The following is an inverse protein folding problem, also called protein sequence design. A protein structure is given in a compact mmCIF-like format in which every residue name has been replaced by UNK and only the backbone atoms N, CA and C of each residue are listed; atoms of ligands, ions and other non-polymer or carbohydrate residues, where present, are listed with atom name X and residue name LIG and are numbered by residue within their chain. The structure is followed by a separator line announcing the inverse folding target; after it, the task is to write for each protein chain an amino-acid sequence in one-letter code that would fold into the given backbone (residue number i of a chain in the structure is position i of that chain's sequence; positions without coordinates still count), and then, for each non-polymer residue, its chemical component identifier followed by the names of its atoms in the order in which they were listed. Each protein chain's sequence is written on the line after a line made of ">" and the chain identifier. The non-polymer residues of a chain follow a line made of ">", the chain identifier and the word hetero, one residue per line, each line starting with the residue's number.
data_IF_780352941527
#
_entry.id   IF_780352941527
#
_cell.length_a   1.000
_cell.length_b   1.000
_cell.length_c   1.000
_cell.angle_alpha   90.00
_cell.angle_beta   90.00
_cell.angle_gamma   90.00
#
_symmetry.space_group_name_H-M   'P 1'
#
loop_
_entity.id
_entity.type
_entity.pdbx_description
1 polymer ?
#
# COMPACT_ATOMS: atom_id res chain seq x y z
N UNK A 1 0.25 7.65 -14.32
CA UNK A 1 -0.01 6.26 -14.93
C UNK A 1 -0.44 5.46 -14.79
N UNK A 2 -1.65 5.22 -15.67
CA UNK A 2 -2.84 3.82 -15.17
C UNK A 2 -1.93 2.77 -14.82
N UNK A 3 -0.94 2.09 -15.13
CA UNK A 3 -0.47 0.72 -14.76
C UNK A 3 0.40 1.40 -13.25
N UNK A 4 0.70 2.53 -12.87
CA UNK A 4 1.36 2.70 -11.71
C UNK A 4 0.59 2.83 -10.66
N UNK A 5 -0.59 3.89 -11.15
CA UNK A 5 -2.13 3.94 -10.20
C UNK A 5 -2.54 2.15 -9.81
N UNK A 6 -2.69 1.57 -11.00
CA UNK A 6 -3.19 0.22 -9.91
C UNK A 6 -2.21 -1.14 -9.12
N UNK A 7 -0.79 -0.83 -9.88
CA UNK A 7 -0.04 -1.21 -8.97
C UNK A 7 -0.04 -0.63 -7.56
N UNK A 8 -0.04 0.26 -7.43
CA UNK A 8 0.02 1.40 -5.82
C UNK A 8 -1.31 0.75 -4.94
N UNK A 9 -2.54 1.09 -5.62
CA UNK A 9 -3.75 0.68 -5.18
C UNK A 9 -3.49 -1.15 -4.81
N UNK A 10 -3.30 -1.84 -5.40
CA UNK A 10 -2.91 -3.23 -5.07
C UNK A 10 -2.13 -3.13 -4.01
N UNK A 11 -0.90 -2.73 -4.28
CA UNK A 11 -0.31 -3.30 -3.01
C UNK A 11 -0.59 -2.41 -1.47
N UNK A 12 -1.66 -1.12 -1.46
CA UNK A 12 -2.34 -0.52 -0.25
C UNK A 12 -3.27 -1.38 -0.07
N UNK A 13 -4.02 -2.44 -0.60
CA UNK A 13 -4.87 -3.69 -0.04
C UNK A 13 -3.93 -4.54 0.54
N UNK A 14 -2.67 -5.23 -0.33
CA UNK A 14 -1.89 -6.10 0.24
C UNK A 14 -1.42 -5.64 1.37
N UNK A 15 -0.97 -4.54 1.75
CA UNK A 15 -0.14 -3.59 3.10
C UNK A 15 -1.38 -3.77 4.22
N UNK A 16 -2.82 -3.43 4.14
CA UNK A 16 -3.80 -3.94 4.93
C UNK A 16 -4.51 -5.19 4.88
N UNK A 17 -4.57 -5.87 4.43
CA UNK A 17 -5.02 -7.32 4.38
C UNK A 17 -4.29 -8.40 4.84
N UNK A 18 -2.93 -8.21 4.59
CA UNK A 18 -2.07 -9.60 4.47
C UNK A 18 -1.19 -8.96 5.39
N UNK A 19 -0.27 -10.38 6.09
CA UNK A 19 0.97 -10.10 6.39
C UNK A 19 1.94 -9.97 5.64
N UNK A 20 1.90 -9.53 4.34
CA UNK A 20 3.10 -10.16 3.69
C UNK A 20 3.84 -8.66 3.94
N UNK A 21 5.14 -9.26 3.90
CA UNK A 21 6.07 -8.49 3.81
C UNK A 21 6.28 -7.39 3.05
N UNK A 22 6.68 -5.80 3.26
CA UNK A 22 6.54 -4.76 2.36
C UNK A 22 7.48 -5.52 0.70
N UNK A 23 8.51 -6.28 0.93
CA UNK A 23 9.46 -6.92 -0.15
C UNK A 23 8.40 -7.54 -0.46
N UNK A 24 7.71 -8.37 0.04
CA UNK A 24 6.67 -9.01 -0.91
C UNK A 24 5.55 -8.88 -1.76
N UNK A 25 5.36 -7.39 -1.04
CA UNK A 25 3.71 -6.64 -1.66
C UNK A 25 4.46 -5.95 -2.66
N UNK A 26 5.47 -5.65 -2.47
CA UNK A 26 6.46 -5.32 -4.29
C UNK A 26 6.31 -5.90 -4.88
N UNK A 27 6.94 -7.37 -4.78
CA UNK A 27 6.72 -8.15 -5.63
C UNK A 27 5.37 -8.40 -6.25
N UNK A 28 4.37 -8.61 -5.44
CA UNK A 28 2.90 -9.35 -5.76
C UNK A 28 2.42 -7.91 -7.20
N UNK A 29 3.27 -6.72 -7.07
CA UNK A 29 2.56 -5.68 -7.29
C UNK A 29 3.42 -5.67 -8.65
N UNK A 30 4.33 -6.47 -9.00
CA UNK A 30 5.17 -6.47 -10.46
C UNK A 30 6.41 -5.45 -9.96
N UNK A 31 6.88 -5.23 -9.18
CA UNK A 31 7.70 -3.53 -8.77
C UNK A 31 9.04 -4.52 -8.66
N UNK A 32 10.16 -3.83 -9.65
CA UNK A 32 11.29 -5.18 -9.26
C UNK A 32 12.47 -4.58 -8.61
N UNK A 33 12.27 -2.97 -8.40
CA UNK A 33 13.58 -2.03 -7.54
C UNK A 33 12.45 -1.86 -6.68
N UNK A 34 13.15 -1.93 -5.60
CA UNK A 34 12.40 -1.01 -3.67
C UNK A 34 12.37 0.30 -3.82
N UNK A 35 13.32 0.73 -4.43
CA UNK A 35 13.91 2.33 -4.74
C UNK A 35 12.30 3.33 -5.25
N UNK A 36 12.13 2.04 -6.28
CA UNK A 36 10.84 2.81 -7.63
C UNK A 36 9.77 2.42 -7.17
N UNK A 37 9.76 1.84 -6.07
CA UNK A 37 8.25 0.92 -5.67
C UNK A 37 8.25 2.11 -4.27
N UNK A 38 8.95 2.63 -3.25
CA UNK A 38 8.68 3.64 -1.76
C UNK A 38 8.61 4.74 -2.88
N UNK A 39 9.43 5.09 -3.83
CA UNK A 39 9.17 6.65 -4.68
C UNK A 39 7.53 6.71 -4.89
N UNK A 40 7.58 5.71 -5.99
CA UNK A 40 6.08 5.64 -6.58
C UNK A 40 5.11 5.59 -5.10
N UNK A 41 4.95 4.75 -4.22
CA UNK A 41 4.03 4.48 -3.06
C UNK A 41 4.03 6.03 -2.51
N UNK A 42 4.84 6.42 -2.12
CA UNK A 42 4.98 7.67 -1.11
C UNK A 42 4.57 9.04 -2.37
N UNK A 43 4.58 8.70 -3.13
CA UNK A 43 3.95 10.04 -3.79
C UNK A 43 2.98 9.52 -4.10
N UNK A 44 2.00 8.57 -4.42
CA UNK A 44 0.99 8.70 -4.28
C UNK A 44 0.10 8.07 -2.95
N UNK A 45 0.55 8.33 -1.83
CA UNK A 45 0.22 8.44 -0.53
C UNK A 45 0.44 9.42 0.31
N UNK A 46 1.94 9.72 0.29
CA UNK A 46 1.95 10.52 1.17
C UNK A 46 3.04 10.18 2.32
N UNK A 47 3.73 8.73 2.22
CA UNK A 47 4.07 7.92 3.12
C UNK A 47 4.32 6.48 2.45
N UNK A 48 5.43 6.56 3.37
CA UNK A 48 5.94 5.18 3.11
C UNK A 48 5.23 3.57 3.33
N UNK A 49 5.27 2.52 2.57
CA UNK A 49 4.70 1.08 2.63
C UNK A 49 4.73 1.10 3.87
N UNK A 50 6.04 1.24 4.57
CA UNK A 50 5.93 0.89 6.37
C UNK A 50 5.33 1.50 7.05
N UNK A 51 5.07 2.58 6.66
CA UNK A 51 4.09 3.50 7.43
C UNK A 51 2.98 3.54 7.47
N UNK A 52 2.09 3.45 6.00
CA UNK A 52 1.08 3.31 5.49
C UNK A 52 0.22 1.93 6.56
N UNK A 53 1.02 0.73 6.13
CA UNK A 53 0.36 -0.47 6.84
C UNK A 53 0.60 0.09 8.32
N UNK A 54 1.60 0.73 8.89
CA UNK A 54 1.13 0.59 10.67
C UNK A 54 0.29 1.28 10.64
N UNK A 55 -0.34 2.39 10.13
CA UNK A 55 -1.01 3.18 9.89
C UNK A 55 -2.29 2.92 10.03
N UNK A 56 -2.56 2.36 9.09
CA UNK A 56 -3.85 1.64 8.60
C UNK A 56 -4.62 0.37 9.34
N UNK A 57 -3.48 -0.36 9.67
CA UNK A 57 -3.38 -2.03 10.15
C UNK A 57 -3.55 -1.67 11.94
N UNK A 58 -2.67 -0.59 12.20
CA UNK A 58 -3.09 -0.21 14.06
C UNK A 58 -4.24 0.14 14.25
N UNK A 59 -4.85 0.34 13.35
CA UNK A 59 -6.57 0.99 13.77
C UNK A 59 -7.38 -0.19 13.57
N UNK A 60 -6.90 -1.26 14.09
CA UNK A 60 -7.78 -2.65 13.49
C UNK A 60 -9.19 -2.95 13.72
N UNK A 61 -9.84 -1.85 14.33
CA UNK A 61 -11.27 -1.80 14.30
C UNK A 61 -11.91 -1.04 12.85
N UNK A 62 -10.76 -0.51 12.45
CA UNK A 62 -11.34 0.37 10.72
C UNK A 62 -11.22 -0.87 9.65
N UNK A 63 -11.64 -0.97 8.91
CA UNK A 63 -11.85 -2.05 7.71
C UNK A 63 -11.30 -1.23 6.98
N UNK A 64 -11.64 -1.61 5.68
CA UNK A 64 -11.08 -0.69 4.57
C UNK A 64 -12.89 -0.26 3.88
N UNK A 65 -13.84 -0.50 4.27
CA UNK A 65 -14.86 0.23 4.41
C UNK A 65 -15.02 1.19 4.94
N UNK A 66 -14.72 1.11 6.73
CA UNK A 66 -14.17 2.50 6.71
C UNK A 66 -13.50 3.97 6.48
N UNK A 67 -12.77 2.86 6.03
CA UNK A 67 -11.63 3.97 6.03
C UNK A 67 -12.57 4.45 4.02
N UNK A 68 -12.95 3.66 3.56
CA UNK A 68 -13.76 4.08 2.57
C UNK A 68 -14.92 5.13 2.42
N UNK A 69 -15.42 5.05 4.13
CA UNK A 69 -16.43 5.45 4.03
C UNK A 69 -16.21 7.04 4.43
N UNK A 70 -15.06 7.46 4.63
CA UNK A 70 -14.89 8.97 4.93
C UNK A 70 -14.92 9.69 3.18
N UNK A 71 -14.54 8.74 2.60
CA UNK A 71 -14.23 9.66 0.83
C UNK A 71 -15.70 9.99 0.69
#
# INVERSE_FOLDING_TARGET
>A
DEILRTRIERAKSLLIDTNLRVDDVMRACGFTSRSRFFTAFTQATGMTPKSFRRQYRGKSGLSRAAIKGFA
#
